data_IF_134946772188
#
_entry.id   IF_134946772188
#
_cell.length_a   1.000
_cell.length_b   1.000
_cell.length_c   1.000
_cell.angle_alpha   90.00
_cell.angle_beta   90.00
_cell.angle_gamma   90.00
#
_symmetry.space_group_name_H-M   'P 1'
#
loop_
_entity.id
_entity.type
_entity.pdbx_description
1 polymer ?
#
# COMPACT_ATOMS: atom_id res chain seq x y z
N UNK A 1 1.69 25.96 -1.06
CA UNK A 1 1.74 24.89 -0.97
C UNK A 1 0.25 24.44 -0.14
N UNK A 2 -0.19 23.35 -1.24
CA UNK A 2 -1.86 22.70 -1.27
C UNK A 2 -1.88 22.13 0.29
N UNK A 3 -2.97 22.02 0.94
CA UNK A 3 -3.62 21.23 2.26
C UNK A 3 -3.39 19.72 2.10
N UNK A 4 -2.98 19.00 0.16
CA UNK A 4 -2.79 17.80 -0.11
C UNK A 4 -1.44 17.46 0.06
N UNK A 5 -0.45 18.28 -0.17
CA UNK A 5 0.91 17.27 -0.55
C UNK A 5 2.12 17.41 1.26
N UNK A 6 2.32 16.09 1.07
CA UNK A 6 3.40 15.76 2.58
C UNK A 6 3.82 16.77 2.92
N UNK A 7 4.12 16.91 4.59
CA UNK A 7 5.49 17.97 4.97
C UNK A 7 6.79 17.89 4.63
N UNK A 8 7.47 18.41 4.80
CA UNK A 8 9.44 17.88 4.26
C UNK A 8 9.45 16.62 5.04
N UNK A 9 9.29 17.05 6.58
CA UNK A 9 9.11 15.56 7.29
C UNK A 9 8.76 14.39 6.81
N UNK A 10 7.54 14.56 6.02
CA UNK A 10 6.68 13.42 5.82
C UNK A 10 7.34 12.75 4.45
N UNK A 11 8.02 14.00 3.85
CA UNK A 11 8.44 13.08 2.76
C UNK A 11 9.88 12.50 2.65
N UNK A 12 10.27 13.08 3.54
CA UNK A 12 11.42 12.67 4.24
C UNK A 12 11.34 10.94 4.57
N UNK A 13 10.14 10.89 5.16
CA UNK A 13 9.94 9.70 5.79
C UNK A 13 9.76 8.51 4.76
N UNK A 14 8.53 9.19 3.68
CA UNK A 14 8.20 8.12 2.32
C UNK A 14 9.62 8.11 1.61
N UNK A 15 10.49 9.01 1.32
CA UNK A 15 11.60 8.56 0.42
C UNK A 15 12.53 7.65 1.14
N UNK A 16 13.03 8.00 2.65
CA UNK A 16 13.34 6.53 3.12
C UNK A 16 12.72 5.56 3.34
N UNK A 17 11.96 5.27 3.44
CA UNK A 17 10.73 4.19 3.37
C UNK A 17 10.83 3.34 2.00
N UNK A 18 10.66 3.75 1.35
CA UNK A 18 10.93 3.48 -0.24
C UNK A 18 12.45 2.96 -0.77
N UNK A 19 13.36 3.32 -0.21
CA UNK A 19 14.62 3.09 -0.62
C UNK A 19 15.20 2.26 0.29
N UNK A 20 14.81 1.99 1.29
CA UNK A 20 14.94 0.92 2.15
C UNK A 20 13.97 0.16 1.98
N UNK A 21 12.87 -0.22 1.13
CA UNK A 21 12.05 -1.30 0.80
C UNK A 21 12.42 -2.03 -0.57
N UNK A 22 12.89 -1.31 -1.20
CA UNK A 22 14.03 -1.27 -2.56
C UNK A 22 15.55 -1.57 -2.53
N UNK A 23 16.29 -1.16 -1.61
CA UNK A 23 17.46 -1.69 -1.09
C UNK A 23 17.93 -3.14 -1.19
N UNK A 24 16.45 -3.99 -1.28
CA UNK A 24 16.74 -5.62 -0.38
C UNK A 24 16.53 -6.19 -1.47
N UNK A 25 17.18 -6.71 -2.39
CA UNK A 25 16.87 -7.10 -3.34
C UNK A 25 16.15 -8.85 -3.55
N UNK A 26 14.90 -8.76 -4.83
CA UNK A 26 13.82 -9.44 -4.27
C UNK A 26 14.64 -11.16 -4.44
N UNK A 27 14.46 -12.00 -3.68
CA UNK A 27 15.16 -13.49 -3.72
C UNK A 27 14.09 -13.91 -4.36
N UNK A 28 14.59 -14.44 -5.22
CA UNK A 28 13.98 -16.02 -6.28
C UNK A 28 12.95 -16.95 -5.13
N UNK A 29 13.24 -17.12 -3.63
CA UNK A 29 12.67 -17.99 -2.98
C UNK A 29 11.32 -16.27 -2.44
N UNK A 30 11.64 -15.63 -2.03
CA UNK A 30 10.09 -14.48 -1.87
C UNK A 30 9.35 -14.77 -2.95
N UNK A 31 9.54 -14.60 -4.28
CA UNK A 31 8.89 -14.75 -5.26
C UNK A 31 8.15 -16.18 -5.62
N UNK A 32 8.77 -16.94 -5.24
CA UNK A 32 8.08 -18.89 -5.06
C UNK A 32 6.72 -18.55 -3.71
N UNK A 33 7.14 -17.84 -2.84
CA UNK A 33 6.28 -17.97 -1.45
C UNK A 33 5.34 -17.37 -2.28
N UNK A 34 5.40 -16.12 -2.69
CA UNK A 34 4.17 -15.24 -3.13
C UNK A 34 3.23 -15.78 -4.57
N UNK A 35 3.92 -16.40 -5.20
CA UNK A 35 3.71 -17.25 -6.23
C UNK A 35 2.78 -18.07 -5.74
N UNK A 36 3.06 -19.19 -4.89
CA UNK A 36 2.13 -19.92 -4.34
C UNK A 36 0.96 -19.76 -3.28
N UNK A 37 1.26 -18.28 -2.24
CA UNK A 37 0.16 -17.56 -2.19
C UNK A 37 -1.05 -17.14 -3.13
N UNK A 38 -0.89 -16.98 -4.20
CA UNK A 38 -1.15 -16.14 -5.03
C UNK A 38 -2.46 -17.09 -6.36
N UNK A 39 -1.93 -18.27 -5.77
CA UNK A 39 -1.58 -19.22 -7.24
C UNK A 39 -1.34 -18.65 -8.51
N UNK A 40 -0.81 -17.54 -8.87
CA UNK A 40 -0.37 -16.83 -9.83
C UNK A 40 1.19 -16.15 -9.66
N UNK A 41 1.79 -15.85 -10.91
CA UNK A 41 3.00 -15.22 -10.82
C UNK A 41 2.78 -13.75 -10.29
N UNK A 42 3.42 -13.06 -9.48
CA UNK A 42 3.18 -12.12 -8.88
C UNK A 42 3.44 -10.53 -9.51
N UNK A 43 2.92 -9.91 -10.94
CA UNK A 43 3.15 -9.11 -11.89
C UNK A 43 3.81 -7.95 -11.05
N UNK A 44 4.85 -7.46 -11.42
CA UNK A 44 5.08 -6.12 -10.97
C UNK A 44 5.45 -5.86 -9.77
N UNK A 45 6.18 -7.62 -9.13
CA UNK A 45 6.51 -7.34 -7.71
C UNK A 45 8.31 -6.76 -7.88
N UNK A 46 8.42 -5.88 -6.98
CA UNK A 46 9.59 -5.02 -6.54
C UNK A 46 10.54 -5.38 -5.37
N UNK A 47 9.34 -5.72 -4.22
CA UNK A 47 9.92 -5.56 -2.78
C UNK A 47 8.77 -6.71 -1.86
N UNK A 48 9.46 -7.16 -0.53
CA UNK A 48 8.12 -7.53 0.24
C UNK A 48 8.51 -6.40 1.06
N UNK A 49 7.02 -6.30 1.57
CA UNK A 49 6.68 -5.02 1.96
C UNK A 49 6.20 -5.38 3.32
N UNK A 50 6.45 -6.74 4.00
CA UNK A 50 6.16 -6.86 5.49
C UNK A 50 5.96 -8.75 5.55
N UNK A 51 6.81 -8.60 6.25
CA UNK A 51 6.93 -10.27 6.61
C UNK A 51 6.52 -10.67 7.86
N UNK A 52 5.96 -11.35 7.95
CA UNK A 52 5.16 -13.06 8.94
C UNK A 52 6.63 -12.81 10.15
N UNK A 53 5.98 -12.93 11.51
CA UNK A 53 7.50 -13.29 12.72
C UNK A 53 7.85 -14.73 12.18
N UNK A 54 7.56 -15.75 10.94
CA UNK A 54 8.05 -16.74 10.78
C UNK A 54 8.79 -16.62 9.27
N UNK A 55 9.13 -15.53 8.97
CA UNK A 55 9.74 -14.73 7.85
C UNK A 55 9.38 -15.04 6.49
N UNK A 56 7.93 -15.38 6.29
CA UNK A 56 7.17 -15.28 5.21
C UNK A 56 6.41 -13.63 4.52
N UNK A 57 6.73 -13.72 3.32
CA UNK A 57 6.00 -12.33 2.85
C UNK A 57 4.32 -12.49 3.21
N UNK A 58 4.31 -10.98 3.75
CA UNK A 58 2.90 -10.94 4.11
C UNK A 58 1.66 -10.15 3.02
N UNK A 59 2.61 -8.70 2.09
CA UNK A 59 2.57 -7.86 1.79
C UNK A 59 3.98 -7.69 0.86
N UNK A 60 3.61 -7.40 -0.37
CA UNK A 60 4.80 -7.21 -1.12
C UNK A 60 4.36 -5.34 -1.69
N UNK A 61 5.57 -4.82 -2.18
CA UNK A 61 5.60 -3.90 -2.90
C UNK A 61 5.53 -3.99 -4.64
N UNK A 62 4.49 -3.56 -5.08
CA UNK A 62 4.52 -3.52 -6.66
C UNK A 62 4.06 -2.28 -7.49
N UNK A 63 4.99 -2.40 -8.63
CA UNK A 63 4.88 -1.41 -9.41
C UNK A 63 3.74 -0.80 -9.93
N UNK A 64 3.75 0.70 -9.32
CA UNK A 64 2.72 1.71 -10.35
C UNK A 64 2.03 1.64 -11.45
N UNK A 65 3.33 1.06 -12.74
CA UNK A 65 2.98 0.89 -13.73
C UNK A 65 3.29 -0.34 -14.48
N UNK A 66 2.54 -1.42 -14.78
CA UNK A 66 3.11 -2.28 -15.28
C UNK A 66 3.55 -2.65 -16.15
N UNK A 67 4.77 -3.32 -17.34
CA UNK A 67 5.09 -3.05 -18.74
C UNK A 67 4.04 -2.85 -19.51
N UNK A 68 4.16 -1.84 -20.35
CA UNK A 68 3.13 -1.23 -21.36
C UNK A 68 1.98 -0.10 -21.21
N UNK A 69 2.37 0.30 -20.00
CA UNK A 69 1.26 1.02 -19.21
C UNK A 69 0.87 1.20 -18.20
N UNK A 70 0.42 -0.10 -18.53
CA UNK A 70 -1.30 -0.59 -17.31
C UNK A 70 -0.95 -0.36 -15.83
N UNK A 71 -1.96 1.07 -15.92
CA UNK A 71 -1.98 1.14 -13.89
C UNK A 71 -1.93 0.14 -13.26
N UNK A 72 -1.33 -0.42 -12.44
CA UNK A 72 -1.54 -1.28 -11.79
C UNK A 72 -2.75 -0.55 -10.15
N UNK A 73 -3.63 -1.22 -9.64
CA UNK A 73 -4.42 -0.76 -8.60
C UNK A 73 -4.09 -0.53 -7.39
N UNK A 74 -2.93 -1.30 -6.91
CA UNK A 74 -2.26 -0.60 -5.64
C UNK A 74 -0.52 -0.54 -5.62
N UNK A 75 -0.15 -0.16 -4.80
CA UNK A 75 1.98 -0.41 -4.66
C UNK A 75 1.96 -1.23 -3.38
N UNK A 76 0.77 -1.62 -2.51
CA UNK A 76 1.22 -2.20 -1.38
C UNK A 76 0.10 -3.65 -1.49
N UNK A 77 0.76 -4.60 -1.71
CA UNK A 77 -0.67 -6.38 -2.23
C UNK A 77 -0.18 -7.02 -0.74
N UNK A 78 -1.52 -7.40 -0.60
CA UNK A 78 -1.19 -8.13 0.46
C UNK A 78 -1.95 -9.83 0.13
N UNK A 79 -0.80 -10.41 0.35
CA UNK A 79 -0.26 -12.07 0.04
C UNK A 79 -0.61 -12.78 1.03
N UNK A 80 -0.08 -12.67 2.01
CA UNK A 80 -0.20 -13.52 3.36
C UNK A 80 -1.41 -14.42 3.75
N UNK A 81 -1.52 -15.87 3.54
CA UNK A 81 -2.97 -15.98 4.17
C UNK A 81 -3.74 -15.94 4.68
N UNK A 82 -2.82 -16.10 5.91
CA UNK A 82 -3.74 -15.76 7.25
C UNK A 82 -3.71 -14.03 7.21
N UNK A 83 -3.12 -13.44 6.57
CA UNK A 83 -3.54 -12.01 7.44
C UNK A 83 -4.64 -11.32 5.86
N UNK A 84 -4.73 -12.24 4.81
CA UNK A 84 -5.37 -12.27 3.85
C UNK A 84 -7.31 -12.81 4.52
N UNK A 85 -7.37 -13.48 5.10
CA UNK A 85 -8.15 -14.46 5.83
C UNK A 85 -8.57 -13.25 7.18
N UNK A 86 -7.70 -12.82 7.88
CA UNK A 86 -8.03 -12.02 8.42
C UNK A 86 -8.94 -10.43 7.70
N UNK A 87 -8.63 -10.45 7.45
CA UNK A 87 -8.95 -9.20 6.47
C UNK A 87 -10.39 -9.27 6.15
N UNK A 88 -10.55 -10.28 5.17
CA UNK A 88 -11.59 -10.61 4.92
C UNK A 88 -12.77 -11.03 6.05
N UNK A 89 -12.15 -11.47 6.80
CA UNK A 89 -13.34 -11.68 8.25
C UNK A 89 -13.97 -10.30 8.97
N UNK A 90 -12.93 -9.19 8.99
CA UNK A 90 -13.07 -7.88 9.48
C UNK A 90 -13.93 -7.11 8.47
N UNK A 91 -14.00 -7.65 6.82
CA UNK A 91 -14.53 -7.10 5.99
C UNK A 91 -16.20 -7.51 6.20
N UNK A 92 -16.47 -8.84 6.15
CA UNK A 92 -18.02 -9.73 6.32
C UNK A 92 -17.52 -9.23 7.63
N UNK A 93 -17.84 -9.10 8.63
CA UNK A 93 -17.83 -8.04 10.05
C UNK A 93 -18.63 -6.90 10.08
N UNK A 94 -18.40 -6.10 8.58
CA UNK A 94 -18.96 -5.17 8.58
C UNK A 94 -18.03 -3.88 8.76
N UNK A 95 -17.15 -3.99 9.10
CA UNK A 95 -16.05 -2.73 9.92
C UNK A 95 -15.52 -1.67 8.92
N UNK A 96 -15.46 -2.38 7.45
CA UNK A 96 -15.77 -0.92 6.65
C UNK A 96 -16.65 -0.06 6.92
N UNK A 97 -17.56 -0.27 6.96
CA UNK A 97 -19.07 0.40 7.02
C UNK A 97 -18.89 1.29 8.71
N UNK A 98 -18.35 0.54 9.46
CA UNK A 98 -18.27 1.27 10.64
C UNK A 98 -17.31 2.55 10.57
N UNK A 99 -15.70 2.00 9.93
CA UNK A 99 -15.25 2.91 9.85
C UNK A 99 -15.60 4.31 9.15
N UNK A 100 -15.96 4.17 7.80
CA UNK A 100 -16.83 5.03 7.30
C UNK A 100 -17.73 5.64 7.57
N UNK A 101 -18.40 5.92 8.62
CA UNK A 101 -18.82 6.21 9.32
C UNK A 101 -18.37 6.88 10.10
N UNK A 102 -17.40 6.14 11.02
CA UNK A 102 -16.64 7.19 12.21
C UNK A 102 -16.41 8.37 11.25
N UNK A 103 -15.64 8.18 10.31
CA UNK A 103 -14.99 9.04 9.41
C UNK A 103 -15.51 10.37 9.56
N UNK A 104 -16.84 10.29 9.39
CA UNK A 104 -17.82 11.19 9.88
C UNK A 104 -17.85 12.32 10.98
N UNK A 105 -17.68 11.39 12.13
CA UNK A 105 -18.04 11.97 13.26
C UNK A 105 -16.39 11.87 14.57
N UNK A 106 -15.69 11.85 14.11
CA UNK A 106 -14.32 11.24 14.46
C UNK A 106 -13.10 11.96 13.91
N UNK A 107 -12.78 13.24 14.00
CA UNK A 107 -11.71 14.11 13.87
C UNK A 107 -10.55 13.92 13.55
N UNK A 108 -10.43 12.95 14.81
CA UNK A 108 -8.70 12.11 14.53
C UNK A 108 -8.32 11.20 13.60
N UNK A 109 -9.63 10.19 14.10
CA UNK A 109 -9.73 8.98 12.78
C UNK A 109 -9.69 9.62 11.28
N UNK A 110 -10.19 10.87 11.25
CA UNK A 110 -10.36 11.71 9.52
C UNK A 110 -9.28 12.50 9.73
N UNK A 111 -8.61 13.21 10.03
CA UNK A 111 -7.27 13.80 9.91
C UNK A 111 -6.06 12.28 9.47
N UNK A 112 -6.20 11.26 10.36
CA UNK A 112 -5.07 10.27 10.26
C UNK A 112 -5.38 9.79 8.94
N UNK A 113 -6.62 9.79 8.33
CA UNK A 113 -6.60 8.61 7.52
C UNK A 113 -6.25 9.62 6.13
N UNK A 114 -6.51 10.79 6.35
CA UNK A 114 -6.26 11.99 5.24
C UNK A 114 -5.02 12.00 4.89
N UNK A 115 -4.44 12.14 6.58
CA UNK A 115 -2.62 12.10 6.09
C UNK A 115 -2.02 10.19 5.94
N UNK A 116 -3.45 9.17 5.91
CA UNK A 116 -2.43 8.13 5.44
C UNK A 116 -2.36 8.18 4.07
N UNK A 117 -3.43 8.82 3.25
CA UNK A 117 -3.35 9.18 2.14
C UNK A 117 -2.68 9.65 1.11
N UNK A 118 -2.45 11.15 1.42
CA UNK A 118 -1.08 11.75 1.28
C UNK A 118 -0.23 11.08 1.20
N UNK A 119 0.39 9.88 2.33
CA UNK A 119 1.85 9.40 2.72
C UNK A 119 1.67 8.42 1.39
N UNK A 120 0.60 7.75 1.27
CA UNK A 120 0.01 6.86 0.21
C UNK A 120 0.88 6.88 -1.44
N UNK A 121 0.33 8.29 -1.75
CA UNK A 121 0.55 9.06 -2.51
C UNK A 121 1.59 9.45 -2.96
N UNK A 122 2.65 9.64 -1.94
CA UNK A 122 3.77 10.28 -2.13
C UNK A 122 4.58 9.44 -2.34
N UNK A 123 4.36 7.96 -1.55
CA UNK A 123 5.18 6.75 -1.31
C UNK A 123 4.94 6.08 -2.73
N UNK A 124 3.94 6.17 -3.29
CA UNK A 124 3.48 5.40 -4.80
C UNK A 124 4.15 6.48 -6.15
N UNK A 125 4.11 7.66 -5.76
CA UNK A 125 4.72 8.44 -6.71
C UNK A 125 6.79 8.14 -6.21
N UNK A 126 7.31 8.00 -5.13
CA UNK A 126 8.56 7.98 -5.21
C UNK A 126 9.02 6.68 -5.89
N UNK A 127 7.93 5.18 -5.43
CA UNK A 127 8.45 3.94 -5.99
C UNK A 127 8.28 4.14 -7.40
N UNK A 128 7.58 5.19 -8.46
CA UNK A 128 7.32 5.27 -10.08
C UNK A 128 8.60 5.96 -10.54
N UNK A 129 9.28 7.09 -9.39
CA UNK A 129 10.30 7.42 -9.60
C UNK A 129 11.58 6.51 -9.83
N UNK A 130 11.72 6.14 -9.00
CA UNK A 130 13.22 4.92 -8.25
C UNK A 130 12.79 3.67 -9.39
N UNK A 131 11.61 3.15 -10.07
CA UNK A 131 11.67 2.08 -10.87
C UNK A 131 11.73 3.05 -12.78
N UNK A 132 11.53 4.06 -12.86
CA UNK A 132 11.29 4.70 -14.28
C UNK A 132 9.72 4.87 -14.67
N UNK A 133 8.93 4.49 -13.96
CA UNK A 133 7.70 5.11 -14.36
C UNK A 133 6.80 6.40 -14.79
N UNK A 134 6.24 6.51 -15.59
CA UNK A 134 5.61 7.56 -15.88
C UNK A 134 4.75 8.02 -15.61
N UNK A 135 4.62 9.56 -14.71
CA UNK A 135 3.61 10.13 -13.46
C UNK A 135 2.25 10.23 -14.01
N UNK A 136 2.05 10.68 -15.32
CA UNK A 136 0.75 11.12 -15.69
C UNK A 136 -0.54 10.02 -14.96
N UNK A 137 -0.40 8.98 -14.63
CA UNK A 137 -1.13 8.07 -13.68
C UNK A 137 -1.08 7.84 -12.58
N UNK A 138 0.13 8.12 -11.53
CA UNK A 138 0.59 7.58 -10.76
C UNK A 138 0.14 8.48 -9.64
N UNK A 139 0.12 10.25 -9.72
CA UNK A 139 -0.05 11.47 -8.88
C UNK A 139 -1.24 10.93 -8.35
N UNK A 140 -2.03 11.20 -8.85
CA UNK A 140 -3.81 11.01 -8.81
C UNK A 140 -4.45 9.81 -7.78
N UNK A 141 -4.19 8.43 -7.95
CA UNK A 141 -4.34 7.54 -8.20
C UNK A 141 -4.08 7.21 -6.30
N UNK A 142 -5.46 7.61 -5.75
CA UNK A 142 -5.62 6.94 -3.99
C UNK A 142 -6.03 5.09 -4.27
N UNK A 143 -6.28 4.63 -3.55
CA UNK A 143 -6.80 3.45 -3.47
C UNK A 143 -7.97 3.21 -2.29
N UNK A 144 -8.43 2.15 -2.19
CA UNK A 144 -9.68 1.60 -1.55
C UNK A 144 -10.69 3.12 -1.58
N UNK A 145 -11.03 4.09 -1.74
CA UNK A 145 -12.09 4.82 -2.02
C UNK A 145 -11.30 6.11 -0.60
N UNK A 146 -9.78 5.98 -0.59
CA UNK A 146 -10.04 7.41 0.88
C UNK A 146 -9.61 8.54 -0.22
N UNK A 147 -10.23 9.84 0.78
CA UNK A 147 -9.81 10.00 1.65
C UNK A 147 -11.36 9.63 2.50
N UNK A 148 -12.73 9.36 1.55
CA UNK A 148 -13.71 9.81 2.22
C UNK A 148 -14.36 8.24 2.59
N UNK A 149 -13.71 7.07 1.93
CA UNK A 149 -14.92 5.82 2.40
C UNK A 149 -13.18 4.82 2.55
N UNK A 150 -13.76 4.07 3.44
CA UNK A 150 -12.75 2.31 3.56
C UNK A 150 -13.41 1.50 2.58
N UNK A 151 -12.73 1.08 1.49
CA UNK A 151 -13.19 0.09 0.88
C UNK A 151 -12.49 -1.27 1.01
N UNK A 152 -11.36 -1.31 1.41
CA UNK A 152 -10.83 -2.39 1.94
C UNK A 152 -9.33 -2.25 2.85
N UNK A 153 -9.54 -3.78 3.64
CA UNK A 153 -8.26 -3.20 4.57
C UNK A 153 -6.71 -3.46 4.42
N UNK A 154 -6.41 -3.90 3.18
CA UNK A 154 -5.44 -3.85 2.32
C UNK A 154 -4.71 -2.67 2.63
N UNK A 155 -4.75 -1.89 3.02
CA UNK A 155 -4.21 -0.46 2.67
C UNK A 155 -3.83 -0.13 4.48
N UNK A 156 -4.89 -0.58 5.43
CA UNK A 156 -5.40 -0.31 6.88
C UNK A 156 -3.95 -0.82 7.63
N UNK A 157 -2.82 -0.74 8.16
CA UNK A 157 -1.71 -0.53 8.83
C UNK A 157 -1.45 0.24 9.81
N UNK A 158 -2.05 0.74 11.12
CA UNK A 158 -2.25 1.69 12.14
C UNK A 158 -0.30 1.72 13.17
N UNK A 159 0.06 0.47 12.34
CA UNK A 159 1.81 0.28 13.56
C UNK A 159 2.85 0.32 12.57
N UNK A 160 3.34 0.40 11.15
CA UNK A 160 4.39 0.83 10.34
C UNK A 160 4.23 1.86 9.76
N UNK A 161 3.84 2.96 10.55
CA UNK A 161 4.22 4.56 10.05
C UNK A 161 4.42 5.13 11.57
#
# INVERSE_FOLDING_TARGET
MDAHDPTEEEAGVVVGLAHRLLSHELSQNDVDVVHRQLGRFPRGMLAVGARCVCGRPVAVITRPLLPGGIPFPTTCYLTGPSAVKAASHREAAGDMRELTTRLETDEDLRVGYERADRLYKAFRHEIALMVGDGEDHVAAVSAGGMPTRVKCFMLWWPRVW
#
